data_IF_446946684160
#
_entry.id   IF_446946684160
#
_cell.length_a   1.000
_cell.length_b   1.000
_cell.length_c   1.000
_cell.angle_alpha   90.00
_cell.angle_beta   90.00
_cell.angle_gamma   90.00
#
_symmetry.space_group_name_H-M   'P 1'
#
loop_
_entity.id
_entity.type
_entity.pdbx_description
1 polymer ?
#
# COMPACT_ATOMS: atom_id res chain seq x y z
N UNK A 1 18.44 -7.27 -2.04
CA UNK A 1 17.41 -6.29 -3.08
C UNK A 1 16.50 -7.14 -3.29
N UNK A 2 16.08 -7.65 -3.77
CA UNK A 2 14.87 -8.61 -4.36
C UNK A 2 13.72 -8.35 -3.25
N UNK A 3 13.80 -8.80 -2.03
CA UNK A 3 12.55 -8.43 -1.38
C UNK A 3 11.99 -7.05 -0.74
N UNK A 4 13.29 -6.07 -1.07
CA UNK A 4 13.03 -4.87 -0.72
C UNK A 4 11.80 -4.58 -2.12
N UNK A 5 12.13 -4.59 -3.45
CA UNK A 5 11.24 -4.62 -4.58
C UNK A 5 10.01 -4.95 -4.66
N UNK A 6 10.08 -6.56 -4.03
CA UNK A 6 8.55 -7.11 -3.64
C UNK A 6 7.80 -6.51 -3.18
N UNK A 7 8.50 -5.75 -1.50
CA UNK A 7 7.32 -5.03 -0.68
C UNK A 7 6.92 -3.83 -1.19
N UNK A 8 7.84 -3.35 -1.94
CA UNK A 8 7.44 -1.82 -2.57
C UNK A 8 6.25 -1.76 -3.38
N UNK A 9 6.74 -3.08 -4.67
CA UNK A 9 5.74 -3.10 -5.79
C UNK A 9 4.07 -3.44 -4.83
N UNK A 10 3.97 -4.31 -3.96
CA UNK A 10 3.16 -4.59 -3.54
C UNK A 10 2.44 -3.62 -2.49
N UNK A 11 3.42 -2.78 -1.99
CA UNK A 11 2.81 -1.33 -1.07
C UNK A 11 1.87 -1.04 -2.11
N UNK A 12 2.28 -0.46 -3.53
CA UNK A 12 1.79 0.52 -4.54
C UNK A 12 0.32 -0.24 -4.99
N UNK A 13 0.37 -1.66 -5.13
CA UNK A 13 -0.93 -2.34 -5.18
C UNK A 13 -2.18 -1.76 -4.12
N UNK A 14 -1.71 -2.03 -2.89
CA UNK A 14 -2.90 -1.56 -2.13
C UNK A 14 -3.18 -0.71 -1.70
N UNK A 15 -1.90 0.78 -2.13
CA UNK A 15 -2.76 2.17 -2.68
C UNK A 15 -4.09 1.96 -3.70
N UNK A 16 -3.75 1.57 -4.90
CA UNK A 16 -4.67 1.63 -6.20
C UNK A 16 -5.60 0.45 -5.79
N UNK A 17 -5.79 -0.26 -4.48
CA UNK A 17 -6.97 -0.95 -4.16
C UNK A 17 -7.25 0.11 -3.67
N UNK A 18 -7.01 0.74 -2.82
CA UNK A 18 -7.46 1.70 -1.95
C UNK A 18 -8.57 2.77 -2.41
N UNK A 19 -7.68 3.45 -3.44
CA UNK A 19 -8.20 4.34 -4.57
C UNK A 19 -9.15 3.83 -5.51
N UNK A 20 -9.00 2.74 -6.27
CA UNK A 20 -10.39 2.01 -6.92
C UNK A 20 -11.67 1.89 -6.25
N UNK A 21 -12.04 1.64 -4.63
CA UNK A 21 -12.59 1.59 -3.54
C UNK A 21 -13.47 2.82 -3.38
N UNK A 22 -13.11 4.43 -4.38
CA UNK A 22 -13.08 5.74 -3.56
C UNK A 22 -12.98 5.73 -2.43
N UNK A 23 -11.57 5.70 -1.77
CA UNK A 23 -10.91 6.08 -0.99
C UNK A 23 -10.09 7.25 -1.41
N UNK A 24 -10.19 8.56 -0.71
CA UNK A 24 -9.07 9.51 -0.72
C UNK A 24 -7.88 8.91 -1.04
N UNK A 25 -6.63 9.68 -1.62
CA UNK A 25 -5.23 9.13 -1.39
C UNK A 25 -4.96 8.80 -0.13
N UNK A 26 -5.02 10.14 0.63
CA UNK A 26 -4.47 9.87 1.81
C UNK A 26 -5.02 8.70 2.58
N UNK A 27 -6.39 8.35 2.58
CA UNK A 27 -6.97 7.62 3.08
C UNK A 27 -6.92 6.12 2.34
N UNK A 28 -6.45 6.15 1.08
CA UNK A 28 -5.96 4.61 0.40
C UNK A 28 -4.41 4.43 0.87
N UNK A 29 -3.89 5.17 0.85
CA UNK A 29 -2.28 4.88 1.37
C UNK A 29 -2.54 4.50 3.17
N UNK A 30 -2.76 5.08 4.13
CA UNK A 30 -3.54 5.06 5.34
C UNK A 30 -4.02 2.98 4.99
N UNK A 31 -4.86 3.17 4.74
CA UNK A 31 -5.50 1.15 3.79
C UNK A 31 -3.82 0.69 3.87
N UNK A 32 -3.06 1.07 2.96
CA UNK A 32 -1.73 0.06 2.56
C UNK A 32 -0.79 -0.13 3.60
N UNK A 33 -1.17 0.69 4.35
CA UNK A 33 0.12 0.92 5.78
C UNK A 33 -0.76 0.25 6.77
N UNK A 34 -2.40 0.14 7.08
CA UNK A 34 -2.81 -0.63 7.89
C UNK A 34 -2.46 -2.09 7.68
N UNK A 35 -3.48 -2.41 6.08
CA UNK A 35 -2.73 -3.92 5.22
C UNK A 35 -1.44 -4.42 5.94
N UNK A 36 0.17 -3.64 5.43
CA UNK A 36 1.14 -3.67 5.63
C UNK A 36 1.60 -2.89 6.63
N UNK A 37 0.81 -2.90 7.86
CA UNK A 37 1.69 -2.35 9.22
C UNK A 37 3.14 -2.74 9.48
N UNK A 38 3.93 -2.77 8.62
CA UNK A 38 5.32 -3.76 8.91
C UNK A 38 5.94 -3.28 7.26
N UNK A 39 6.87 -2.50 7.35
CA UNK A 39 8.87 -2.58 7.63
C UNK A 39 8.93 -1.97 8.54
N UNK A 40 8.13 -1.51 9.23
CA UNK A 40 8.89 -1.10 10.66
C UNK A 40 9.05 -2.33 11.13
#
# INVERSE_FOLDING_TARGET
>A
MIKFAQSAHQFVLDVKIGADLGESWASAVNFAWKIWGWRA
#
